data_IF_110116257178
#
_entry.id   IF_110116257178
#
_cell.length_a   1.000
_cell.length_b   1.000
_cell.length_c   1.000
_cell.angle_alpha   90.00
_cell.angle_beta   90.00
_cell.angle_gamma   90.00
#
_symmetry.space_group_name_H-M   'P 1'
#
loop_
_entity.id
_entity.type
_entity.pdbx_description
1 polymer ?
#
# COMPACT_ATOMS: atom_id res chain seq x y z
N UNK A 1 10.06 -0.38 13.09
CA UNK A 1 9.76 0.37 12.10
C UNK A 1 8.26 0.39 11.83
N UNK A 2 7.85 1.49 11.38
CA UNK A 2 6.56 1.68 11.50
C UNK A 2 6.38 1.66 9.69
N UNK A 3 5.70 0.98 9.44
CA UNK A 3 5.07 0.98 8.03
C UNK A 3 4.58 2.06 7.09
N UNK A 4 4.22 2.75 8.04
CA UNK A 4 3.23 4.43 7.87
C UNK A 4 4.23 4.94 7.72
N UNK A 5 5.53 4.78 8.42
CA UNK A 5 6.57 6.00 8.53
C UNK A 5 7.40 5.82 7.10
N UNK A 6 7.51 4.48 7.39
CA UNK A 6 7.93 4.21 5.76
C UNK A 6 7.30 4.85 4.45
N UNK A 7 5.88 4.70 4.26
CA UNK A 7 4.98 5.37 3.39
C UNK A 7 5.27 6.32 3.31
N UNK A 8 5.56 7.00 4.46
CA UNK A 8 5.44 8.87 4.30
C UNK A 8 6.54 9.39 3.58
N UNK A 9 7.65 8.69 4.13
CA UNK A 9 9.15 8.86 3.99
C UNK A 9 9.54 8.90 1.91
N UNK A 10 9.29 7.56 1.30
CA UNK A 10 9.08 7.33 -0.12
C UNK A 10 7.73 8.21 -0.87
N UNK A 11 6.47 8.60 -0.01
CA UNK A 11 5.81 8.65 -1.30
C UNK A 11 5.66 9.50 -2.60
N UNK A 12 6.53 10.74 -2.52
CA UNK A 12 6.73 11.31 -4.06
C UNK A 12 7.80 10.19 -4.63
N UNK A 13 8.30 9.32 -4.40
CA UNK A 13 8.74 8.42 -5.15
C UNK A 13 7.83 7.07 -6.47
N UNK A 14 6.32 7.14 -5.53
CA UNK A 14 5.64 6.36 -5.76
C UNK A 14 5.09 6.89 -7.25
N UNK A 15 4.74 6.06 -8.03
CA UNK A 15 4.04 5.86 -9.07
C UNK A 15 2.62 6.22 -8.70
N UNK A 16 1.59 6.54 -9.68
CA UNK A 16 0.29 7.34 -9.04
C UNK A 16 -0.55 6.35 -8.81
N UNK A 17 -0.01 4.90 -9.08
CA UNK A 17 -1.36 3.30 -8.67
C UNK A 17 -0.90 3.47 -7.25
N UNK A 18 0.30 3.34 -7.15
CA UNK A 18 1.05 3.48 -5.60
C UNK A 18 0.54 4.08 -4.83
N UNK A 19 0.85 5.53 -5.35
CA UNK A 19 0.17 6.57 -4.68
C UNK A 19 -1.35 6.71 -4.09
N UNK A 20 -2.01 5.72 -4.89
CA UNK A 20 -3.35 5.44 -4.63
C UNK A 20 -3.39 4.84 -3.87
N UNK A 21 -2.61 3.40 -3.72
CA UNK A 21 -2.64 2.32 -2.44
C UNK A 21 -2.03 2.59 -1.05
N UNK A 22 -0.97 4.32 -1.26
CA UNK A 22 -0.59 4.36 -0.08
C UNK A 22 -1.65 5.53 0.88
N UNK A 23 -2.51 6.20 -0.07
CA UNK A 23 -3.74 7.16 0.43
C UNK A 23 -4.25 6.27 0.94
N UNK A 24 -5.23 5.05 0.19
CA UNK A 24 -5.96 4.11 0.89
C UNK A 24 -5.69 3.73 2.38
N UNK A 25 -4.57 3.46 2.22
CA UNK A 25 -4.01 2.65 3.06
C UNK A 25 -3.49 3.28 4.68
N UNK A 26 -3.35 4.60 4.54
CA UNK A 26 -3.09 5.36 5.17
C UNK A 26 -4.68 6.29 6.35
N UNK A 27 -5.30 6.24 5.27
CA UNK A 27 -6.90 6.80 5.45
C UNK A 27 -7.86 5.51 6.41
N UNK A 28 -7.13 4.20 5.77
CA UNK A 28 -8.33 3.48 6.27
C UNK A 28 -7.48 2.25 7.38
N UNK A 29 -6.38 2.35 8.05
CA UNK A 29 -5.19 1.67 8.62
C UNK A 29 -6.11 0.13 9.41
N UNK A 30 -6.77 0.16 10.26
CA UNK A 30 -7.83 -0.34 10.63
C UNK A 30 -8.68 -1.68 9.62
N UNK A 31 -8.94 -0.84 8.77
CA UNK A 31 -9.74 -1.76 7.67
C UNK A 31 -8.69 -2.95 6.80
N UNK A 32 -7.65 -1.87 6.45
CA UNK A 32 -7.08 -2.66 5.33
C UNK A 32 -6.13 -3.73 5.99
N UNK A 33 -6.08 -4.13 7.82
CA UNK A 33 -5.53 -4.90 7.76
C UNK A 33 -6.45 -6.34 7.64
N UNK A 34 -7.80 -5.92 7.62
CA UNK A 34 -8.77 -7.09 7.49
C UNK A 34 -9.06 -7.51 6.08
N UNK A 35 -9.43 -6.90 5.22
CA UNK A 35 -9.08 -7.21 3.87
C UNK A 35 -8.05 -8.22 3.09
N UNK A 36 -8.34 -8.58 2.00
CA UNK A 36 -7.42 -9.47 1.28
C UNK A 36 -6.81 -8.83 -0.16
N UNK A 37 -5.85 -9.34 -0.57
CA UNK A 37 -5.75 -9.01 -2.07
C UNK A 37 -6.30 -8.04 -2.63
N UNK A 38 -7.26 -8.95 -2.89
CA UNK A 38 -8.47 -8.56 -4.44
C UNK A 38 -9.05 -7.55 -3.65
N UNK A 39 -9.50 -7.75 -2.39
CA UNK A 39 -10.39 -6.63 -1.72
C UNK A 39 -9.92 -4.87 -1.62
N UNK A 40 -8.51 -5.21 -1.32
CA UNK A 40 -8.00 -3.94 -1.58
C UNK A 40 -7.34 -3.16 -2.65
N UNK A 41 -7.40 -4.49 -3.57
CA UNK A 41 -7.16 -3.64 -5.00
C UNK A 41 -8.20 -3.16 -5.78
N UNK A 42 -9.05 -3.77 -5.64
CA UNK A 42 -10.94 -3.50 -5.82
C UNK A 42 -10.98 -2.15 -5.04
N UNK A 43 -10.76 -1.87 -4.02
CA UNK A 43 -10.93 -0.44 -3.40
C UNK A 43 -10.31 0.95 -4.04
N UNK A 44 -9.02 0.21 -4.01
CA UNK A 44 -7.89 1.45 -4.28
C UNK A 44 -7.69 1.15 -6.36
N UNK A 45 -8.92 0.74 -7.00
CA UNK A 45 -9.03 0.96 -8.36
C UNK A 45 -7.88 0.02 -9.24
N UNK A 46 -6.90 -0.73 -8.79
CA UNK A 46 -5.59 -1.14 -9.41
C UNK A 46 -5.96 -2.49 -9.41
N UNK A 47 -4.87 -3.26 -10.13
CA UNK A 47 -5.09 -5.12 -10.54
C UNK A 47 -4.15 -5.07 -8.82
N UNK A 48 -4.51 -6.49 -8.60
CA UNK A 48 -4.08 -7.28 -7.54
C UNK A 48 -2.13 -7.41 -8.04
N UNK A 49 -1.80 -7.73 -8.74
CA UNK A 49 -0.65 -7.34 -8.95
C UNK A 49 0.00 -6.09 -8.69
N UNK A 50 -0.15 -4.97 -8.82
CA UNK A 50 0.46 -3.48 -8.57
C UNK A 50 0.20 -3.74 -6.35
N UNK A 51 -0.75 -4.55 -6.10
CA UNK A 51 -0.95 -4.48 -4.95
C UNK A 51 -0.09 -5.11 -4.13
N UNK A 52 0.64 -6.33 -4.69
CA UNK A 52 1.43 -7.29 -4.52
C UNK A 52 3.14 -6.92 -4.46
N UNK A 53 3.43 -6.14 -5.74
CA UNK A 53 4.17 -5.29 -5.80
C UNK A 53 4.67 -3.93 -4.80
N UNK A 54 3.36 -3.32 -4.27
CA UNK A 54 3.95 -2.49 -3.51
C UNK A 54 4.00 -2.97 -2.09
N UNK A 55 2.93 -4.04 -1.69
CA UNK A 55 3.82 -4.55 -0.44
C UNK A 55 5.10 -4.85 -0.44
N UNK A 56 5.73 -6.07 -1.33
CA UNK A 56 6.83 -6.40 -1.77
C UNK A 56 7.78 -5.22 -1.14
N UNK A 57 7.15 -4.08 -1.76
CA UNK A 57 8.61 -2.93 -1.81
C UNK A 57 8.58 -2.64 -0.52
N UNK A 58 8.10 -2.96 0.30
CA UNK A 58 7.96 -2.55 2.11
C UNK A 58 8.36 -3.55 3.05
N UNK A 59 8.01 -4.23 2.46
CA UNK A 59 8.57 -6.32 3.10
C UNK A 59 9.97 -6.14 2.88
N UNK A 60 10.67 -5.85 1.56
CA UNK A 60 11.90 -5.94 1.44
C UNK A 60 12.51 -4.50 2.25
N UNK A 61 12.15 -3.81 2.90
CA UNK A 61 12.51 -3.25 3.70
C UNK A 61 13.27 -3.55 5.26
N UNK A 62 12.63 -5.02 5.32
CA UNK A 62 13.15 -5.51 6.75
C UNK A 62 11.39 -5.30 7.69
N UNK A 63 10.69 -5.05 6.76
CA UNK A 63 9.23 -4.62 7.93
C UNK A 63 8.94 -6.05 7.85
#
# INVERSE_FOLDING_TARGET
>A
MDILSEMSSVYYELTISEKRIAEYILDHTDEVQMMSISELAEACHVGEATITRFCKRFHSRGY
#
